data_IF_053282382164
#
_entry.id   IF_053282382164
#
_cell.length_a   1.000
_cell.length_b   1.000
_cell.length_c   1.000
_cell.angle_alpha   90.00
_cell.angle_beta   90.00
_cell.angle_gamma   90.00
#
_symmetry.space_group_name_H-M   'P 1'
#
loop_
_entity.id
_entity.type
_entity.pdbx_description
1 polymer ?
#
# COMPACT_ATOMS: atom_id res chain seq x y z
N UNK A 1 -25.02 47.54 -6.65
CA UNK A 1 -26.18 46.84 -5.56
C UNK A 1 -26.43 45.54 -5.50
N UNK A 2 -26.14 44.98 -4.36
CA UNK A 2 -26.32 43.30 -4.14
C UNK A 2 -28.35 43.78 -4.20
N UNK A 3 -28.92 42.47 -4.70
CA UNK A 3 -30.43 42.34 -4.53
C UNK A 3 -30.79 42.50 -3.53
N UNK A 4 -30.07 42.16 -2.20
CA UNK A 4 -29.73 42.26 -0.58
C UNK A 4 -30.10 43.84 0.01
N UNK A 5 -28.69 44.86 -0.79
CA UNK A 5 -28.77 45.82 -0.58
C UNK A 5 -30.25 46.89 -1.16
N UNK A 6 -30.51 46.74 -2.06
CA UNK A 6 -31.61 47.25 -2.97
C UNK A 6 -32.90 46.61 -2.29
N UNK A 7 -33.51 45.72 -1.55
CA UNK A 7 -34.08 45.02 -0.65
C UNK A 7 -34.21 45.91 0.51
N UNK A 8 -33.23 46.54 1.26
CA UNK A 8 -33.29 46.42 2.44
C UNK A 8 -33.25 48.42 2.03
N UNK A 9 -33.10 49.06 1.34
CA UNK A 9 -33.47 50.64 0.40
C UNK A 9 -35.24 50.27 0.37
N UNK A 10 -35.96 49.33 -0.25
CA UNK A 10 -37.31 49.53 -0.34
C UNK A 10 -37.77 49.22 0.87
N UNK A 11 -37.71 48.40 1.86
CA UNK A 11 -37.65 48.47 3.46
C UNK A 11 -37.97 49.54 4.12
N UNK A 12 -36.66 50.72 4.05
CA UNK A 12 -36.55 51.84 4.84
C UNK A 12 -37.14 52.69 3.86
N UNK A 13 -37.51 52.90 2.44
CA UNK A 13 -38.47 53.55 2.19
C UNK A 13 -39.98 53.26 2.60
N UNK A 14 -40.14 52.28 2.66
CA UNK A 14 -41.59 51.88 3.24
C UNK A 14 -41.67 52.68 4.80
N UNK A 15 -40.41 51.90 5.39
CA UNK A 15 -40.82 52.50 6.63
C UNK A 15 -40.80 53.78 7.18
N UNK A 16 -40.13 54.55 6.34
CA UNK A 16 -40.10 56.26 6.19
C UNK A 16 -41.18 57.11 5.55
N UNK A 17 -42.39 55.96 5.19
CA UNK A 17 -43.14 56.32 4.04
C UNK A 17 -44.46 57.33 5.22
N UNK A 18 -44.79 58.10 4.74
CA UNK A 18 -45.74 58.89 5.58
C UNK A 18 -47.26 58.50 5.99
N UNK A 19 -47.66 58.28 7.47
CA UNK A 19 -49.12 57.65 6.94
C UNK A 19 -50.35 58.80 6.72
N UNK A 20 -51.03 58.66 6.18
CA UNK A 20 -52.20 58.89 5.90
C UNK A 20 -53.11 59.22 6.70
N UNK A 21 -54.10 60.40 7.53
CA UNK A 21 -54.96 60.53 8.37
C UNK A 21 -55.96 59.88 7.93
N UNK A 22 -57.12 59.31 8.69
CA UNK A 22 -58.37 59.09 8.47
C UNK A 22 -58.46 57.84 7.38
N UNK A 23 -57.20 57.34 6.91
CA UNK A 23 -56.82 56.01 5.97
C UNK A 23 -56.67 54.79 6.85
N UNK A 24 -57.26 54.11 6.21
CA UNK A 24 -56.68 52.89 7.23
C UNK A 24 -55.34 52.30 7.00
N UNK A 25 -54.53 52.78 7.93
CA UNK A 25 -53.24 52.14 7.68
C UNK A 25 -52.03 52.78 6.11
N UNK A 26 -53.17 53.52 5.09
CA UNK A 26 -52.11 53.74 4.21
C UNK A 26 -51.24 55.34 4.14
N UNK A 27 -50.06 54.76 3.71
CA UNK A 27 -48.88 55.97 3.70
C UNK A 27 -48.41 55.94 2.38
N UNK A 28 -47.62 57.14 1.92
CA UNK A 28 -47.57 57.75 1.48
C UNK A 28 -45.81 57.66 0.36
N UNK A 29 -46.03 57.06 -0.67
CA UNK A 29 -44.91 56.89 -0.99
C UNK A 29 -44.12 57.73 -2.15
N UNK A 30 -43.45 58.27 -2.53
CA UNK A 30 -42.75 58.18 -3.72
C UNK A 30 -43.23 57.18 -5.31
N UNK A 31 -43.42 57.27 -5.70
CA UNK A 31 -43.71 56.27 -6.92
C UNK A 31 -42.93 55.99 -8.40
N UNK A 32 -42.20 57.41 -8.61
CA UNK A 32 -41.45 57.21 -8.99
C UNK A 32 -39.83 56.88 -8.72
N UNK A 33 -39.70 57.24 -7.45
CA UNK A 33 -38.16 56.16 -6.78
C UNK A 33 -38.41 55.14 -6.03
N UNK A 34 -39.78 54.33 -5.85
CA UNK A 34 -39.93 53.46 -5.69
C UNK A 34 -39.73 51.99 -6.97
N UNK A 35 -40.41 52.87 -7.93
CA UNK A 35 -40.22 52.16 -9.28
C UNK A 35 -38.90 52.44 -9.54
N UNK A 36 -38.06 53.25 -9.59
CA UNK A 36 -36.66 52.74 -9.86
C UNK A 36 -35.62 51.19 -9.03
N UNK A 37 -36.04 51.49 -7.74
CA UNK A 37 -35.56 50.41 -6.41
C UNK A 37 -36.04 49.11 -7.09
N UNK A 38 -37.73 49.00 -7.85
CA UNK A 38 -38.02 47.73 -8.60
C UNK A 38 -37.17 47.63 -9.85
N UNK A 39 -37.00 48.44 -10.87
CA UNK A 39 -36.02 48.30 -12.19
C UNK A 39 -34.90 48.04 -11.63
N UNK A 40 -33.92 48.19 -10.63
CA UNK A 40 -32.70 47.55 -9.90
C UNK A 40 -33.00 46.42 -9.80
N UNK A 41 -33.96 45.74 -8.53
CA UNK A 41 -34.20 44.39 -8.36
C UNK A 41 -33.95 43.72 -10.22
N UNK A 42 -35.09 43.75 -10.49
CA UNK A 42 -35.07 43.18 -11.81
C UNK A 42 -34.06 43.13 -12.94
N UNK A 43 -33.22 44.05 -12.51
CA UNK A 43 -31.45 44.30 -13.48
C UNK A 43 -31.26 43.16 -12.66
N UNK A 44 -30.65 43.03 -11.87
CA UNK A 44 -29.88 42.64 -10.42
C UNK A 44 -30.04 41.02 -10.60
N UNK A 45 -31.14 40.99 -10.14
CA UNK A 45 -31.94 39.36 -10.07
C UNK A 45 -31.41 37.99 -10.92
N UNK A 46 -31.62 38.38 -12.50
CA UNK A 46 -31.11 37.43 -13.59
C UNK A 46 -30.02 37.15 -13.11
N UNK A 47 -28.91 37.92 -12.72
CA UNK A 47 -27.77 37.86 -12.78
C UNK A 47 -27.14 37.00 -11.41
N UNK A 48 -27.86 37.05 -10.15
CA UNK A 48 -27.44 36.76 -9.14
C UNK A 48 -27.82 35.28 -9.07
N UNK A 49 -29.02 35.20 -9.91
CA UNK A 49 -29.55 33.61 -9.92
C UNK A 49 -28.80 32.77 -10.78
N UNK A 50 -27.90 33.07 -12.13
CA UNK A 50 -27.08 32.61 -12.64
C UNK A 50 -25.81 32.24 -12.06
N UNK A 51 -25.20 33.34 -11.12
CA UNK A 51 -24.02 33.04 -10.23
C UNK A 51 -24.34 32.18 -9.12
N UNK A 52 -25.70 32.05 -8.56
CA UNK A 52 -26.36 31.05 -7.82
C UNK A 52 -25.64 29.67 -8.30
N UNK A 53 -26.69 29.15 -9.26
CA UNK A 53 -27.09 27.93 -10.16
C UNK A 53 -25.53 27.78 -10.64
N UNK A 54 -25.02 28.68 -11.07
CA UNK A 54 -23.22 28.07 -11.35
C UNK A 54 -22.69 27.65 -10.28
N UNK A 55 -22.38 27.97 -9.39
CA UNK A 55 -21.74 27.61 -7.97
C UNK A 55 -22.20 26.33 -7.54
N UNK A 56 -24.00 26.38 -7.49
CA UNK A 56 -24.08 24.93 -7.42
C UNK A 56 -23.92 23.99 -8.14
N UNK A 57 -23.28 24.17 -9.54
CA UNK A 57 -22.93 23.16 -10.93
C UNK A 57 -21.38 23.10 -10.30
N UNK A 58 -20.71 24.23 -10.07
CA UNK A 58 -19.27 23.86 -9.71
C UNK A 58 -18.87 23.29 -8.27
N UNK A 59 -19.90 23.32 -7.60
CA UNK A 59 -20.14 22.42 -5.93
C UNK A 59 -20.35 21.24 -6.98
N UNK A 60 -21.09 20.79 -7.27
CA UNK A 60 -21.39 19.17 -8.44
C UNK A 60 -20.02 18.95 -8.53
N UNK A 61 -19.27 19.70 -9.37
CA UNK A 61 -17.78 18.97 -10.18
C UNK A 61 -17.33 19.15 -9.34
N UNK A 62 -16.56 19.76 -8.48
CA UNK A 62 -15.54 19.33 -7.39
C UNK A 62 -16.03 18.19 -6.74
N UNK A 63 -17.15 17.89 -6.18
CA UNK A 63 -17.54 16.96 -5.55
C UNK A 63 -17.24 15.83 -6.19
N UNK A 64 -17.36 15.59 -7.38
CA UNK A 64 -17.59 14.56 -7.98
C UNK A 64 -16.06 13.92 -8.86
N UNK A 65 -15.29 15.15 -8.79
CA UNK A 65 -13.51 14.74 -9.17
C UNK A 65 -12.81 14.44 -7.84
N UNK A 66 -13.19 14.90 -6.72
CA UNK A 66 -13.12 14.73 -6.00
C UNK A 66 -13.09 13.14 -5.14
N UNK A 67 -14.47 12.84 -5.57
CA UNK A 67 -14.78 11.48 -5.41
C UNK A 67 -14.20 10.29 -6.76
N UNK A 68 -13.82 10.43 -7.70
CA UNK A 68 -12.68 10.00 -8.50
C UNK A 68 -11.44 10.25 -8.31
N UNK A 69 -11.25 11.31 -7.99
CA UNK A 69 -9.79 10.94 -7.17
C UNK A 69 -9.85 9.91 -5.93
N UNK A 70 -10.16 10.40 -4.85
CA UNK A 70 -10.59 9.26 -4.16
C UNK A 70 -10.59 7.64 -4.67
N UNK A 71 -11.39 7.34 -5.07
CA UNK A 71 -11.21 6.13 -5.80
C UNK A 71 -10.17 5.89 -6.13
N UNK A 72 -9.59 6.73 -7.33
CA UNK A 72 -8.46 6.06 -8.08
C UNK A 72 -7.10 6.04 -6.93
N UNK A 73 -6.80 6.90 -5.43
CA UNK A 73 -6.09 6.94 -4.65
C UNK A 73 -6.39 5.07 -4.01
N UNK A 74 -8.01 4.98 -3.95
CA UNK A 74 -7.87 3.67 -2.98
C UNK A 74 -6.95 2.26 -4.01
N UNK A 75 -7.46 2.76 -5.18
CA UNK A 75 -7.83 1.50 -6.31
C UNK A 75 -5.95 1.79 -6.05
N UNK A 76 -5.46 2.61 -6.69
CA UNK A 76 -3.76 2.75 -6.56
C UNK A 76 -2.93 2.37 -5.36
N UNK A 77 -3.29 2.12 -4.04
CA UNK A 77 -3.22 1.82 -3.12
C UNK A 77 -3.24 0.29 -2.63
N UNK A 78 -4.39 -0.28 -3.18
CA UNK A 78 -5.02 -2.06 -3.35
C UNK A 78 -3.75 -2.26 -4.00
N UNK A 79 -3.82 -2.22 -5.17
CA UNK A 79 -2.66 -2.48 -6.09
C UNK A 79 -1.12 -2.74 -5.43
N UNK A 80 -0.80 -1.73 -4.92
CA UNK A 80 0.46 -1.26 -4.29
C UNK A 80 0.55 -2.17 -3.34
N UNK A 81 -0.35 -2.57 -2.38
CA UNK A 81 -0.73 -3.66 -1.52
C UNK A 81 -0.64 -5.00 -1.83
N UNK A 82 -1.10 -5.46 -3.02
CA UNK A 82 -0.53 -6.38 -3.16
C UNK A 82 0.15 -7.06 -4.07
N UNK A 83 0.99 -6.13 -4.49
CA UNK A 83 2.24 -6.08 -5.21
C UNK A 83 3.45 -6.37 -4.25
N UNK A 84 3.07 -5.37 -2.56
CA UNK A 84 4.10 -5.83 -1.77
C UNK A 84 3.81 -7.26 -1.15
N UNK A 85 2.72 -7.70 -1.01
CA UNK A 85 2.12 -8.93 0.07
C UNK A 85 2.83 -10.38 -1.12
N UNK A 86 2.96 -10.09 -2.52
CA UNK A 86 3.42 -10.99 -3.22
C UNK A 86 4.94 -11.11 -3.55
N UNK A 87 5.63 -9.84 -3.93
CA UNK A 87 6.99 -10.03 -3.47
C UNK A 87 7.24 -10.39 -2.19
N UNK A 88 6.43 -9.88 -1.03
CA UNK A 88 6.74 -10.35 0.43
C UNK A 88 6.94 -12.52 0.27
N UNK A 89 5.85 -12.55 -0.17
CA UNK A 89 5.56 -14.07 -0.64
C UNK A 89 6.49 -15.18 -0.99
N UNK A 90 6.87 -14.07 -2.12
CA UNK A 90 8.07 -14.65 -3.45
C UNK A 90 9.66 -14.61 -1.97
N UNK A 91 9.64 -13.96 -1.85
CA UNK A 91 10.86 -13.50 -0.42
C UNK A 91 10.82 -15.10 -0.32
N UNK A 92 9.54 -14.80 0.88
CA UNK A 92 9.66 -15.91 1.94
C UNK A 92 10.22 -17.04 1.52
N UNK A 93 9.22 -17.32 0.46
CA UNK A 93 9.48 -18.44 -0.51
C UNK A 93 11.06 -19.05 -0.84
N UNK A 94 11.54 -17.99 -1.25
CA UNK A 94 13.18 -18.01 -2.03
C UNK A 94 14.03 -18.43 -1.13
N UNK A 95 13.66 -18.04 0.40
CA UNK A 95 14.21 -17.83 1.88
C UNK A 95 14.64 -19.53 2.01
N UNK A 96 13.09 -19.88 2.02
CA UNK A 96 12.45 -21.24 2.51
C UNK A 96 13.83 -22.50 1.60
N UNK A 97 13.66 -22.19 0.41
CA UNK A 97 14.48 -23.06 -0.33
C UNK A 97 15.76 -22.92 -0.37
N UNK A 98 15.99 -21.67 -0.25
CA UNK A 98 17.62 -21.75 0.15
C UNK A 98 18.25 -22.50 1.32
N UNK A 99 17.26 -22.41 2.26
CA UNK A 99 17.36 -23.05 3.77
C UNK A 99 17.39 -24.64 3.64
N UNK A 100 16.65 -25.35 2.72
CA UNK A 100 16.17 -26.20 2.36
C UNK A 100 17.56 -26.61 1.51
N UNK A 101 18.11 -26.37 0.85
CA UNK A 101 19.51 -26.49 -0.10
C UNK A 101 20.77 -26.71 0.47
N UNK A 102 20.73 -25.68 1.82
CA UNK A 102 21.97 -25.29 2.56
C UNK A 102 22.05 -26.71 3.42
N UNK A 103 20.50 -26.76 4.44
CA UNK A 103 20.68 -27.95 4.71
C UNK A 103 20.76 -29.47 4.20
N UNK A 104 20.43 -29.41 3.01
CA UNK A 104 20.93 -30.92 1.94
C UNK A 104 22.62 -30.88 2.28
N UNK A 105 22.84 -29.77 1.47
CA UNK A 105 24.21 -29.65 1.51
C UNK A 105 25.11 -30.27 2.53
N UNK A 106 24.83 -29.51 3.46
CA UNK A 106 25.45 -30.02 4.78
C UNK A 106 25.32 -31.07 5.03
N UNK A 107 23.86 -31.71 5.16
CA UNK A 107 23.71 -33.21 5.32
C UNK A 107 24.48 -34.21 4.61
N UNK A 108 24.63 -33.83 3.20
CA UNK A 108 25.19 -34.87 1.89
C UNK A 108 26.83 -34.57 2.34
N UNK A 109 26.96 -33.57 2.63
CA UNK A 109 28.76 -33.09 2.70
C UNK A 109 28.95 -34.35 4.22
N UNK A 110 28.24 -34.08 5.23
CA UNK A 110 28.42 -35.10 6.64
C UNK A 110 28.38 -36.97 6.10
N UNK A 111 27.17 -36.93 5.14
CA UNK A 111 27.50 -38.06 4.71
C UNK A 111 28.40 -38.43 4.10
N UNK A 112 29.18 -37.92 2.77
CA UNK A 112 30.28 -37.78 2.34
C UNK A 112 31.41 -38.60 3.08
N UNK A 113 31.59 -37.28 3.69
CA UNK A 113 32.46 -37.13 4.86
C UNK A 113 32.76 -38.79 6.02
N UNK A 114 31.55 -39.02 6.40
CA UNK A 114 31.23 -40.39 6.79
C UNK A 114 31.75 -41.67 6.57
N UNK A 115 31.24 -41.78 5.10
CA UNK A 115 31.44 -42.20 4.00
C UNK A 115 32.80 -42.38 3.85
N UNK A 116 33.29 -41.52 3.13
CA UNK A 116 35.23 -41.97 3.36
C UNK A 116 35.70 -42.38 4.08
N UNK A 117 35.26 -41.63 5.43
CA UNK A 117 36.38 -42.13 6.51
C UNK A 117 36.29 -43.61 6.72
N UNK A 118 35.10 -44.17 7.11
CA UNK A 118 34.78 -45.23 6.87
C UNK A 118 35.37 -46.51 5.95
N UNK A 119 35.55 -45.83 4.51
CA UNK A 119 36.17 -46.35 3.67
C UNK A 119 37.88 -46.75 3.54
N UNK A 120 38.38 -45.59 4.08
CA UNK A 120 39.58 -45.65 4.78
C UNK A 120 39.85 -46.66 5.64
N UNK A 121 39.03 -46.40 6.55
CA UNK A 121 39.56 -47.19 7.72
C UNK A 121 39.38 -48.62 7.27
N UNK A 122 38.47 -49.17 6.61
CA UNK A 122 38.11 -50.15 5.86
C UNK A 122 39.53 -50.93 5.33
N UNK A 123 40.38 -49.86 4.30
CA UNK A 123 41.79 -50.39 3.65
C UNK A 123 42.56 -50.06 4.61
N UNK A 124 42.58 -49.45 5.40
CA UNK A 124 43.66 -49.58 6.62
C UNK A 124 43.87 -50.96 6.98
N UNK A 125 42.41 -51.43 7.50
CA UNK A 125 42.15 -52.48 8.81
C UNK A 125 42.66 -53.76 7.67
N UNK A 126 42.43 -53.22 6.36
CA UNK A 126 42.74 -54.19 5.23
C UNK A 126 44.12 -54.90 4.88
N UNK A 127 44.87 -53.24 5.19
CA UNK A 127 46.28 -53.37 5.03
C UNK A 127 46.99 -54.07 6.31
N UNK A 128 46.34 -53.99 7.42
CA UNK A 128 46.79 -54.00 8.75
C UNK A 128 47.16 -55.37 9.02
N UNK A 129 45.63 -56.27 8.58
CA UNK A 129 45.45 -57.66 8.56
C UNK A 129 46.73 -58.34 7.87
N UNK A 130 46.61 -57.65 6.41
CA UNK A 130 47.93 -58.46 5.20
C UNK A 130 49.05 -57.87 5.91
N UNK A 131 49.72 -57.25 6.59
CA UNK A 131 51.04 -56.93 6.70
C UNK A 131 51.40 -57.94 8.40
N UNK A 132 50.58 -58.02 8.78
CA UNK A 132 50.50 -58.96 10.03
C UNK A 132 50.28 -60.47 9.56
N UNK A 133 49.82 -61.01 8.39
CA UNK A 133 49.92 -62.10 8.11
C UNK A 133 50.99 -62.03 7.39
N UNK A 134 52.19 -61.60 6.75
CA UNK A 134 53.32 -61.76 6.27
C UNK A 134 54.01 -61.65 7.07
N UNK A 135 53.94 -60.72 8.34
CA UNK A 135 55.49 -60.88 9.07
C UNK A 135 55.13 -62.23 9.44
N UNK A 136 53.85 -62.64 10.13
CA UNK A 136 53.73 -64.31 10.89
C UNK A 136 54.27 -65.23 9.86
N UNK A 137 54.42 -65.25 8.43
CA UNK A 137 54.65 -66.00 7.92
C UNK A 137 56.63 -65.88 7.45
N UNK A 138 56.61 -64.75 7.64
CA UNK A 138 58.01 -64.63 7.76
C UNK A 138 58.93 -65.16 9.40
N UNK A 139 58.26 -64.75 9.84
CA UNK A 139 58.35 -65.67 11.29
C UNK A 139 58.66 -66.85 11.28
N UNK A 140 57.44 -67.50 10.77
CA UNK A 140 57.42 -69.23 10.51
C UNK A 140 58.40 -69.49 10.15
N UNK A 141 58.84 -69.42 8.52
CA UNK A 141 59.62 -69.48 7.98
C UNK A 141 61.53 -69.38 8.42
N UNK A 142 61.29 -68.16 9.31
CA UNK A 142 62.82 -68.26 10.11
C UNK A 142 62.98 -69.57 10.81
N UNK A 143 61.77 -69.09 12.16
CA UNK A 143 61.88 -70.64 12.77
C UNK A 143 62.30 -71.90 11.95
N UNK A 144 61.16 -72.27 10.76
CA UNK A 144 61.85 -73.36 10.91
C UNK A 144 63.08 -74.19 10.08
N UNK A 145 63.61 -73.08 9.61
CA UNK A 145 64.75 -72.71 8.85
C UNK A 145 65.98 -73.25 10.56
N UNK A 146 65.55 -72.72 11.36
CA UNK A 146 66.51 -72.55 12.63
C UNK A 146 66.72 -73.87 13.34
N UNK A 147 65.45 -74.49 13.03
CA UNK A 147 65.23 -75.79 13.88
C UNK A 147 65.47 -77.11 12.70
N UNK A 148 65.75 -76.37 11.93
CA UNK A 148 66.20 -77.34 10.29
C UNK A 148 68.22 -77.67 10.33
N UNK A 149 68.64 -76.75 11.30
CA UNK A 149 70.25 -76.62 11.19
C UNK A 149 70.33 -77.37 12.86
N UNK A 150 69.72 -77.97 13.66
CA UNK A 150 70.16 -79.14 14.67
C UNK A 150 69.64 -80.16 14.41
#
# INVERSE_FOLDING_TARGET
MSIEEILEAMDIELDKSKNVPLTRGKSLIDVEQFRELVKQVRLNLPGEIKQAQALVNDRRVIINDAKAEAESIIRKAEEKAKAMVSEEVITKQAQNRAHEILTSAQTKSKEIKSATNKYVESMLSRVDELLTSNLTDVRKTRASLKDSKN
#
